data_IF_747235137482
#
_entry.id   IF_747235137482
#
_cell.length_a   1.000
_cell.length_b   1.000
_cell.length_c   1.000
_cell.angle_alpha   90.00
_cell.angle_beta   90.00
_cell.angle_gamma   90.00
#
_symmetry.space_group_name_H-M   'P 1'
#
loop_
_entity.id
_entity.type
_entity.pdbx_description
1 polymer ?
#
# COMPACT_ATOMS: atom_id res chain seq x y z
N UNK A 1 18.08 -5.56 -24.09
CA UNK A 1 18.19 -6.34 -23.08
C UNK A 1 17.42 -6.12 -22.15
N UNK A 2 17.14 -7.35 -20.85
CA UNK A 2 16.01 -6.55 -20.19
C UNK A 2 16.40 -6.23 -18.99
N UNK A 3 16.36 -5.11 -18.55
CA UNK A 3 16.55 -4.23 -17.51
C UNK A 3 16.43 -5.54 -16.20
N UNK A 4 17.21 -4.91 -15.16
CA UNK A 4 17.04 -6.05 -14.02
C UNK A 4 15.58 -5.49 -13.31
N UNK A 5 15.01 -5.96 -12.62
CA UNK A 5 14.38 -5.95 -11.79
C UNK A 5 14.75 -6.23 -10.00
N UNK A 6 14.55 -5.31 -9.52
CA UNK A 6 15.20 -5.46 -8.45
C UNK A 6 14.58 -4.86 -7.06
N UNK A 7 14.20 -5.55 -6.21
CA UNK A 7 13.22 -5.19 -4.94
C UNK A 7 14.64 -4.24 -3.92
N UNK A 8 14.16 -2.76 -3.40
CA UNK A 8 14.78 -1.81 -2.43
C UNK A 8 14.13 -1.96 -1.36
N UNK A 9 13.10 -2.05 -0.87
CA UNK A 9 12.18 -1.67 0.11
C UNK A 9 11.51 -3.35 0.07
N UNK A 10 10.92 -3.44 1.65
CA UNK A 10 9.94 -4.33 2.05
C UNK A 10 9.55 -3.99 3.73
N UNK A 11 8.64 -3.91 3.43
CA UNK A 11 8.35 -3.62 5.24
C UNK A 11 6.48 -3.90 5.34
N UNK A 12 5.70 -4.68 6.22
CA UNK A 12 4.23 -5.27 6.56
C UNK A 12 4.35 -4.24 8.14
N UNK A 13 2.63 -4.37 8.60
CA UNK A 13 2.26 -4.07 10.10
C UNK A 13 2.09 -5.61 10.58
N UNK A 14 2.42 -5.57 11.95
CA UNK A 14 2.23 -6.94 12.59
C UNK A 14 0.24 -7.15 12.05
N UNK A 15 0.19 -8.45 12.12
CA UNK A 15 -1.04 -9.40 11.46
C UNK A 15 -2.00 -8.82 13.08
N UNK A 16 -3.18 -8.71 13.39
CA UNK A 16 -4.09 -8.76 14.03
C UNK A 16 -4.99 -9.70 13.99
N UNK A 17 -5.50 -10.04 15.02
CA UNK A 17 -7.19 -10.82 15.11
C UNK A 17 -8.68 -10.69 14.70
N UNK A 18 -9.60 -11.21 14.14
CA UNK A 18 -10.50 -11.19 13.45
C UNK A 18 -11.34 -10.34 15.06
N UNK A 19 -11.46 -8.83 14.79
CA UNK A 19 -12.58 -8.07 15.59
C UNK A 19 -11.34 -7.79 16.84
N UNK A 20 -9.84 -7.66 16.48
CA UNK A 20 -8.93 -7.88 17.91
C UNK A 20 -8.24 -5.78 17.49
N UNK A 21 -6.76 -5.97 17.92
CA UNK A 21 -6.65 -4.77 17.88
C UNK A 21 -6.21 -3.41 17.01
N UNK A 22 -6.58 -4.11 15.72
CA UNK A 22 -6.63 -3.30 14.65
C UNK A 22 -8.59 -3.05 14.45
N UNK A 23 -9.62 -3.38 15.25
CA UNK A 23 -10.50 -3.59 14.54
C UNK A 23 -11.17 -1.74 14.24
N UNK A 24 -10.92 -0.88 14.49
CA UNK A 24 -10.90 0.38 14.62
C UNK A 24 -9.95 1.24 13.47
N UNK A 25 -9.08 0.62 12.77
CA UNK A 25 -8.55 0.25 11.60
C UNK A 25 -8.71 0.63 10.18
N UNK A 26 -8.80 1.28 9.73
CA UNK A 26 -9.38 0.74 8.19
C UNK A 26 -7.75 0.07 6.85
N UNK A 27 -8.50 -0.96 6.50
CA UNK A 27 -7.36 -1.24 5.18
C UNK A 27 -6.12 -0.80 4.64
N UNK A 28 -6.87 0.45 4.39
CA UNK A 28 -5.84 1.79 3.65
C UNK A 28 -4.96 2.55 4.64
N UNK A 29 -5.34 2.23 6.27
CA UNK A 29 -4.22 3.29 7.00
C UNK A 29 -3.47 1.98 7.39
N UNK A 30 -3.50 0.74 7.34
CA UNK A 30 -2.58 -0.22 7.62
C UNK A 30 -1.74 0.06 6.51
N UNK A 31 -2.56 -0.14 5.15
CA UNK A 31 -1.64 0.15 3.99
C UNK A 31 -0.75 1.14 4.50
N UNK A 32 -1.23 2.31 4.63
CA UNK A 32 -0.23 3.74 4.57
C UNK A 32 0.58 3.45 5.23
N UNK A 33 0.55 2.51 6.34
CA UNK A 33 2.16 2.51 7.46
C UNK A 33 3.11 1.76 7.06
N UNK A 34 2.43 0.74 6.17
CA UNK A 34 3.33 -0.07 5.33
C UNK A 34 4.40 0.41 4.02
N UNK A 35 3.10 1.29 3.85
CA UNK A 35 4.03 2.14 2.19
C UNK A 35 5.20 2.78 2.65
N UNK A 36 4.53 3.68 4.19
CA UNK A 36 5.42 4.65 3.73
C UNK A 36 6.85 4.44 4.56
N UNK A 37 6.83 3.03 5.11
CA UNK A 37 8.09 2.10 5.64
C UNK A 37 8.61 1.43 5.14
N UNK A 38 7.84 1.33 3.61
CA UNK A 38 8.75 0.09 2.44
C UNK A 38 9.59 1.51 1.29
N UNK A 39 8.90 2.54 1.30
CA UNK A 39 9.38 3.58 0.78
C UNK A 39 10.95 4.10 1.53
N UNK A 40 10.52 4.66 2.87
CA UNK A 40 12.02 4.78 3.35
C UNK A 40 12.92 4.50 3.75
N UNK A 41 12.65 2.71 4.07
CA UNK A 41 13.20 1.35 3.76
C UNK A 41 14.38 1.47 2.08
N UNK A 42 13.70 2.19 1.27
CA UNK A 42 14.16 1.89 -0.44
C UNK A 42 15.01 3.41 0.08
N UNK A 43 14.89 3.92 0.33
CA UNK A 43 15.43 5.33 0.00
C UNK A 43 15.23 6.48 -0.82
N UNK A 44 14.23 6.29 -1.16
CA UNK A 44 13.99 7.10 -2.82
C UNK A 44 12.63 8.34 -2.27
N UNK A 45 12.87 9.03 -3.51
CA UNK A 45 11.67 10.38 -2.87
C UNK A 45 10.03 9.24 -3.45
N UNK A 46 9.25 9.97 -2.87
CA UNK A 46 7.92 9.55 -3.23
C UNK A 46 8.12 10.18 -4.59
N UNK A 47 8.35 11.19 -5.32
CA UNK A 47 8.21 12.04 -6.54
C UNK A 47 8.83 10.25 -7.93
N UNK A 48 9.54 10.07 -6.95
CA UNK A 48 10.33 8.57 -8.14
C UNK A 48 9.35 8.18 -8.47
N UNK A 49 8.17 7.41 -7.74
CA UNK A 49 7.34 6.48 -7.64
C UNK A 49 6.24 6.95 -9.05
N UNK A 50 6.58 5.37 -10.33
CA UNK A 50 5.68 5.79 -11.30
C UNK A 50 4.45 4.79 -11.23
N UNK A 51 4.05 4.63 -10.06
CA UNK A 51 2.92 3.71 -10.22
C UNK A 51 2.86 2.57 -9.03
N UNK A 52 1.37 2.73 -8.14
CA UNK A 52 1.30 1.66 -7.34
C UNK A 52 0.18 0.35 -7.12
N UNK A 53 0.81 -0.13 -7.21
CA UNK A 53 -0.14 -1.24 -6.96
C UNK A 53 -0.52 -1.93 -5.78
N UNK A 54 -1.74 -1.77 -5.34
CA UNK A 54 -2.14 -2.50 -3.69
C UNK A 54 -3.57 -3.41 -4.08
N UNK A 55 -3.05 -4.55 -3.18
CA UNK A 55 -4.44 -5.72 -3.13
C UNK A 55 -4.89 -5.35 -2.01
N UNK A 56 -6.70 -5.76 -2.28
CA UNK A 56 -7.39 -5.27 -1.95
C UNK A 56 -8.77 -6.01 -2.09
N UNK A 57 -8.92 -7.91 -1.13
CA UNK A 57 -9.65 -8.51 -0.89
C UNK A 57 -11.75 -8.33 -1.30
N UNK A 58 -11.51 -7.28 -0.14
CA UNK A 58 -12.90 -7.05 0.18
C UNK A 58 -12.82 -5.78 0.22
N UNK A 59 -13.20 -5.23 -0.65
CA UNK A 59 -13.35 -3.46 -1.16
C UNK A 59 -14.67 -3.14 -0.31
N UNK A 60 -15.61 -4.03 -0.17
CA UNK A 60 -17.06 -2.90 0.35
C UNK A 60 -16.67 -3.02 1.97
N UNK A 61 -17.31 -1.11 2.16
CA UNK A 61 -17.32 -0.73 3.43
C UNK A 61 -15.45 0.66 3.58
N UNK A 62 -14.58 -0.40 2.30
CA UNK A 62 -13.41 0.18 2.43
C UNK A 62 -13.23 1.86 1.71
N UNK A 63 -14.36 2.47 1.39
CA UNK A 63 -14.34 3.38 0.83
C UNK A 63 -13.93 3.42 -1.19
N UNK A 64 -14.01 4.46 -1.78
CA UNK A 64 -13.48 4.22 -3.00
C UNK A 64 -11.90 3.98 -3.03
N UNK A 65 -11.47 3.43 -4.04
CA UNK A 65 -10.01 3.38 -4.73
C UNK A 65 -8.99 3.00 -3.46
N UNK A 66 -9.20 1.88 -2.45
CA UNK A 66 -8.57 1.77 -1.57
C UNK A 66 -6.98 1.64 -1.65
N UNK A 67 -6.20 1.69 -3.04
CA UNK A 67 -5.14 2.01 -3.23
C UNK A 67 -4.73 3.53 -2.95
N UNK A 68 -5.42 4.11 -3.78
CA UNK A 68 -5.40 5.77 -3.86
C UNK A 68 -5.41 6.11 -2.28
N UNK A 69 -6.08 5.79 -1.50
CA UNK A 69 -6.51 6.51 0.11
C UNK A 69 -4.99 5.78 0.93
N UNK A 70 -4.33 4.42 0.57
CA UNK A 70 -3.17 4.07 0.75
C UNK A 70 -2.11 4.98 0.51
N UNK A 71 -1.95 4.79 -0.57
CA UNK A 71 -0.99 5.79 -0.91
C UNK A 71 -0.67 7.47 -0.62
N UNK A 72 -2.33 8.12 -0.44
CA UNK A 72 -1.80 9.76 0.18
C UNK A 72 -1.70 9.10 1.75
N UNK A 73 -2.55 8.57 2.56
CA UNK A 73 -2.09 8.23 3.90
C UNK A 73 -0.39 7.80 4.54
N UNK A 74 -0.07 7.56 3.03
CA UNK A 74 1.53 7.04 3.26
C UNK A 74 2.29 8.50 2.74
N UNK A 75 1.51 9.54 2.93
CA UNK A 75 2.54 11.10 2.31
C UNK A 75 2.89 11.21 1.06
N UNK A 76 2.32 9.96 -0.30
CA UNK A 76 3.03 10.05 -1.27
C UNK A 76 2.45 11.11 -2.12
N UNK A 77 3.18 11.46 -3.38
CA UNK A 77 2.62 12.68 -4.45
C UNK A 77 0.92 12.21 -4.84
N UNK A 78 -0.06 13.60 -5.13
CA UNK A 78 -1.20 12.72 -5.61
C UNK A 78 -0.97 12.21 -7.26
N UNK A 79 0.45 12.91 -7.95
CA UNK A 79 0.87 12.49 -9.03
C UNK A 79 1.13 11.13 -9.28
N UNK A 80 1.05 10.25 -8.29
CA UNK A 80 1.64 8.56 -8.08
C UNK A 80 0.32 8.11 -8.53
N UNK A 81 -0.06 7.23 -10.13
CA UNK A 81 -1.13 7.05 -10.23
C UNK A 81 -1.34 5.39 -9.52
N UNK A 82 -2.48 5.20 -9.29
CA UNK A 82 -3.06 3.77 -7.87
C UNK A 82 -3.66 3.12 -8.99
N UNK A 83 -2.92 1.73 -8.39
CA UNK A 83 -4.50 0.83 -8.78
C UNK A 83 -4.81 -0.71 -8.31
N UNK A 84 -5.95 -0.56 -7.49
CA UNK A 84 -6.24 -1.78 -6.59
C UNK A 84 -6.36 -2.63 -7.45
N UNK A 85 -5.74 -3.89 -6.93
CA UNK A 85 -6.33 -5.08 -7.77
C UNK A 85 -6.60 -5.95 -6.79
N UNK A 86 -7.80 -6.76 -7.15
CA UNK A 86 -8.25 -7.43 -6.31
C UNK A 86 -7.81 -9.02 -7.19
N UNK A 87 -7.12 -10.45 -6.27
CA UNK A 87 -7.01 -11.56 -6.89
C UNK A 87 -6.95 -12.31 -6.09
N UNK A 88 -8.13 -11.98 -5.01
CA UNK A 88 -8.24 -13.35 -3.78
C UNK A 88 -6.75 -13.23 -3.56
N UNK A 89 -6.23 -15.02 -2.74
CA UNK A 89 -4.99 -15.06 -1.77
C UNK A 89 -3.95 -15.25 -2.62
N UNK A 90 -3.94 -14.91 -4.35
CA UNK A 90 -3.04 -15.23 -5.25
C UNK A 90 -3.40 -15.08 -6.71
#
# INVERSE_FOLDING_TARGET
MAESVVIVGSKRTPIGSFQGQFASVTASQLGSVAIRAAVEQAGIDGADIEDAHIGCVLPAGQGQAPARQAVLGADLPMSVPCTTVNKMCG
#
